data_IF_953348663389
#
_entry.id   IF_953348663389
#
_cell.length_a   1.000
_cell.length_b   1.000
_cell.length_c   1.000
_cell.angle_alpha   90.00
_cell.angle_beta   90.00
_cell.angle_gamma   90.00
#
_symmetry.space_group_name_H-M   'P 1'
#
loop_
_entity.id
_entity.type
_entity.pdbx_description
1 polymer ?
#
# COMPACT_ATOMS: atom_id res chain seq x y z
N UNK A 1 14.10 -4.60 -12.08
CA UNK A 1 14.46 -4.52 -13.95
C UNK A 1 13.02 -4.00 -14.42
N UNK A 2 13.45 -2.59 -15.29
CA UNK A 2 12.33 -2.28 -15.87
C UNK A 2 11.57 -2.65 -16.92
N UNK A 3 12.18 -3.86 -17.34
CA UNK A 3 10.95 -4.91 -18.43
C UNK A 3 10.27 -5.61 -17.69
N UNK A 4 10.37 -5.85 -16.48
CA UNK A 4 9.76 -6.92 -15.44
C UNK A 4 8.39 -5.77 -15.15
N UNK A 5 9.19 -5.01 -14.55
CA UNK A 5 7.78 -3.75 -14.31
C UNK A 5 6.88 -3.52 -15.93
N UNK A 6 7.36 -3.54 -16.99
CA UNK A 6 6.52 -3.04 -17.91
C UNK A 6 5.26 -3.93 -17.93
N UNK A 7 5.67 -5.68 -18.11
CA UNK A 7 4.90 -6.92 -18.37
C UNK A 7 3.68 -6.81 -16.79
N UNK A 8 4.44 -6.33 -15.70
CA UNK A 8 3.54 -6.77 -14.57
C UNK A 8 2.28 -5.79 -14.30
N UNK A 9 3.01 -4.73 -15.04
CA UNK A 9 1.69 -3.32 -15.13
C UNK A 9 0.72 -3.50 -16.06
N UNK A 10 0.85 -4.04 -17.51
CA UNK A 10 0.39 -4.35 -18.36
C UNK A 10 -0.88 -5.73 -18.14
N UNK A 11 -0.48 -6.53 -17.13
CA UNK A 11 -1.23 -7.64 -16.43
C UNK A 11 -2.03 -6.76 -15.73
N UNK A 12 -1.60 -6.10 -14.48
CA UNK A 12 -2.24 -5.13 -13.73
C UNK A 12 -3.57 -3.81 -14.32
N UNK A 13 -2.84 -3.67 -15.41
CA UNK A 13 -4.08 -3.35 -16.16
C UNK A 13 -5.12 -3.94 -17.01
N UNK A 14 -5.01 -4.86 -17.55
CA UNK A 14 -5.70 -5.98 -17.86
C UNK A 14 -6.89 -6.65 -16.36
N UNK A 15 -6.04 -6.96 -15.56
CA UNK A 15 -7.27 -7.20 -14.49
C UNK A 15 -7.97 -6.44 -13.93
N UNK A 16 -7.88 -5.01 -13.74
CA UNK A 16 -8.17 -3.83 -13.16
C UNK A 16 -9.04 -3.17 -14.41
N UNK A 17 -9.08 -3.77 -15.50
CA UNK A 17 -10.13 -2.87 -17.16
C UNK A 17 -11.71 -3.55 -16.68
N UNK A 18 -12.44 -4.21 -15.81
CA UNK A 18 -13.33 -4.06 -15.13
C UNK A 18 -14.08 -3.87 -14.16
N UNK A 19 -13.03 -2.87 -13.18
CA UNK A 19 -13.30 -2.21 -12.48
C UNK A 19 -12.83 -3.14 -11.15
N UNK A 20 -11.79 -2.73 -10.35
CA UNK A 20 -11.07 -3.41 -8.75
C UNK A 20 -10.50 -2.41 -8.23
N UNK A 21 -10.56 -3.30 -6.62
CA UNK A 21 -9.75 -2.12 -5.72
C UNK A 21 -8.43 -3.02 -5.86
N UNK A 22 -7.55 -1.93 -6.26
CA UNK A 22 -5.84 -2.84 -6.50
C UNK A 22 -5.01 -1.78 -5.30
N UNK A 23 -4.38 -2.34 -4.98
CA UNK A 23 -3.32 -2.01 -4.08
C UNK A 23 -1.85 -2.09 -4.18
N UNK A 24 -0.86 -0.75 -4.36
CA UNK A 24 0.57 -0.68 -4.78
C UNK A 24 1.15 0.50 -4.49
N UNK A 25 2.54 0.57 -5.06
CA UNK A 25 2.91 2.11 -4.46
C UNK A 25 2.57 2.56 -5.98
N UNK A 26 2.53 2.10 -6.94
CA UNK A 26 2.74 2.95 -8.48
C UNK A 26 0.84 2.94 -8.83
N UNK A 27 0.07 2.55 -8.62
CA UNK A 27 -1.23 1.89 -9.15
C UNK A 27 -2.07 3.35 -9.77
N UNK A 28 -2.13 3.98 -8.21
CA UNK A 28 -3.20 5.61 -8.58
C UNK A 28 -2.02 6.82 -9.67
N UNK A 29 -0.44 6.29 -10.02
CA UNK A 29 -0.14 7.62 -10.68
C UNK A 29 1.16 7.27 -11.53
N UNK A 30 0.97 5.45 -12.02
CA UNK A 30 1.01 4.71 -12.86
C UNK A 30 0.63 4.26 -14.04
N UNK A 31 -0.11 3.23 -13.28
CA UNK A 31 -0.79 1.93 -13.68
C UNK A 31 -2.27 2.19 -14.13
N UNK A 32 -3.06 3.35 -13.05
CA UNK A 32 -4.09 3.77 -13.58
C UNK A 32 -4.29 5.57 -12.81
N UNK A 33 -3.60 6.36 -13.53
CA UNK A 33 -3.59 7.31 -13.90
C UNK A 33 -5.13 8.47 -13.59
N UNK A 34 -6.31 7.64 -14.15
CA UNK A 34 -7.64 7.99 -14.45
C UNK A 34 -8.29 7.32 -13.39
N UNK A 35 -8.40 6.75 -12.43
CA UNK A 35 -8.96 6.05 -11.37
C UNK A 35 -9.47 6.87 -10.59
N UNK A 36 -10.98 6.87 -10.72
CA UNK A 36 -12.03 7.56 -10.02
C UNK A 36 -11.97 8.05 -8.86
N UNK A 37 -10.60 6.99 -8.46
CA UNK A 37 -10.70 6.59 -6.57
C UNK A 37 -9.36 6.60 -6.08
N UNK A 38 -8.32 7.51 -5.09
CA UNK A 38 -7.18 7.09 -5.29
C UNK A 38 -7.25 7.58 -3.64
N UNK A 39 -6.78 6.56 -3.26
CA UNK A 39 -6.49 6.67 -1.33
C UNK A 39 -5.42 6.48 -0.96
N UNK A 40 -4.27 7.15 -0.68
CA UNK A 40 -3.18 6.79 -0.02
C UNK A 40 -2.89 6.51 1.73
N UNK A 41 -2.48 5.63 1.86
CA UNK A 41 -2.38 5.36 3.27
C UNK A 41 -1.48 5.46 4.17
N UNK A 42 -1.27 7.00 4.92
CA UNK A 42 -0.08 6.90 4.97
C UNK A 42 -0.32 6.67 6.87
N UNK A 43 0.89 6.38 7.60
CA UNK A 43 1.17 6.35 9.37
C UNK A 43 2.29 6.64 9.59
N UNK A 44 2.80 7.01 11.32
CA UNK A 44 3.57 7.07 11.79
C UNK A 44 4.83 6.01 11.55
N UNK A 45 6.19 6.00 11.60
CA UNK A 45 7.29 5.14 11.26
C UNK A 45 6.87 4.56 12.54
N UNK A 46 6.80 4.20 13.49
CA UNK A 46 6.99 3.54 14.73
C UNK A 46 5.67 2.66 14.47
N UNK A 47 4.52 3.19 14.22
CA UNK A 47 3.46 2.37 14.01
C UNK A 47 3.42 1.57 12.85
N UNK A 48 3.86 1.78 11.72
CA UNK A 48 4.40 0.80 10.67
C UNK A 48 5.85 -0.05 11.12
N UNK A 49 6.13 0.25 11.78
CA UNK A 49 7.39 -0.61 12.67
C UNK A 49 6.79 -2.08 13.39
N UNK A 50 5.55 -1.35 14.24
CA UNK A 50 4.98 -1.93 15.40
C UNK A 50 4.14 -3.08 14.19
N UNK A 51 3.33 -2.71 13.53
CA UNK A 51 2.28 -3.31 12.30
C UNK A 51 3.65 -4.72 11.87
N UNK A 52 4.58 -4.42 11.33
CA UNK A 52 5.46 -5.19 10.90
C UNK A 52 6.12 -6.31 11.78
N UNK A 53 6.21 -6.11 13.21
CA UNK A 53 6.46 -6.95 14.03
C UNK A 53 6.08 -7.77 14.57
N UNK A 54 4.27 -7.19 14.41
CA UNK A 54 3.61 -7.96 14.45
C UNK A 54 2.84 -9.14 13.97
N UNK A 55 2.88 -8.74 12.13
CA UNK A 55 3.04 -9.45 10.86
C UNK A 55 3.43 -10.87 10.81
N UNK A 56 5.12 -10.34 11.28
CA UNK A 56 6.07 -11.63 11.30
C UNK A 56 5.84 -12.22 12.52
N UNK A 57 4.81 -11.84 13.72
CA UNK A 57 4.76 -12.92 14.60
C UNK A 57 3.56 -13.71 14.15
N UNK A 58 2.60 -13.19 13.91
CA UNK A 58 1.37 -13.95 12.99
C UNK A 58 1.40 -14.57 11.52
N UNK A 59 1.29 -16.09 12.15
CA UNK A 59 1.15 -16.61 10.37
C UNK A 59 -0.02 -15.86 9.55
N UNK A 60 0.80 -15.48 8.60
CA UNK A 60 -0.12 -14.61 6.97
C UNK A 60 -1.15 -15.68 6.97
N UNK A 61 -2.19 -15.26 7.57
CA UNK A 61 -4.10 -15.73 7.04
C UNK A 61 -4.07 -16.13 5.81
N UNK A 62 -3.42 -15.23 4.66
CA UNK A 62 -3.44 -15.27 3.19
C UNK A 62 -2.77 -16.58 2.26
N UNK A 63 -1.97 -17.05 3.09
CA UNK A 63 -1.54 -18.56 2.51
C UNK A 63 0.26 -17.76 1.81
N UNK A 64 0.11 -16.70 2.11
CA UNK A 64 2.04 -16.27 1.47
C UNK A 64 3.32 -17.22 2.22
N UNK A 65 4.40 -17.34 1.31
CA UNK A 65 4.97 -18.47 1.84
C UNK A 65 5.28 -17.47 3.28
N UNK A 66 5.71 -18.70 4.31
CA UNK A 66 5.73 -18.24 5.70
C UNK A 66 7.64 -17.75 5.26
N UNK A 67 7.46 -16.18 5.74
CA UNK A 67 9.12 -15.91 5.89
C UNK A 67 9.54 -16.61 7.28
N UNK A 68 10.21 -17.63 6.74
CA UNK A 68 11.44 -18.72 7.55
C UNK A 68 12.21 -17.75 8.40
N UNK A 69 11.83 -17.74 9.72
CA UNK A 69 13.19 -17.93 10.52
C UNK A 69 13.66 -16.42 10.89
N UNK A 70 13.07 -15.31 11.41
CA UNK A 70 13.82 -14.16 11.20
C UNK A 70 14.64 -14.16 12.33
N UNK A 71 15.32 -13.60 13.04
CA UNK A 71 16.00 -13.38 14.31
C UNK A 71 15.11 -12.72 15.18
N UNK A 72 15.47 -12.82 16.36
CA UNK A 72 14.08 -12.16 17.95
C UNK A 72 14.66 -10.69 17.16
N UNK A 73 13.61 -9.86 17.67
CA UNK A 73 13.53 -8.20 17.24
C UNK A 73 14.32 -7.75 17.77
N UNK A 74 15.69 -7.46 17.21
CA UNK A 74 16.53 -6.22 17.78
C UNK A 74 15.96 -4.72 17.42
N UNK A 75 17.08 -3.86 17.77
CA UNK A 75 16.72 -2.72 17.78
C UNK A 75 17.19 -2.15 16.28
N UNK A 76 18.24 -3.19 15.26
CA UNK A 76 18.85 -3.03 13.89
C UNK A 76 16.99 -3.44 13.52
N UNK A 77 16.15 -3.84 13.53
CA UNK A 77 15.04 -3.45 12.87
C UNK A 77 14.23 -2.48 12.54
N UNK A 78 14.16 -1.65 13.50
CA UNK A 78 13.67 -0.13 12.95
C UNK A 78 14.73 0.24 11.74
N UNK A 79 16.11 0.78 11.84
CA UNK A 79 17.26 0.88 11.13
C UNK A 79 16.98 0.02 9.85
N UNK A 80 16.96 -1.58 10.00
CA UNK A 80 16.70 -2.43 8.41
C UNK A 80 15.18 -2.14 7.53
N UNK A 81 14.62 -1.61 8.58
CA UNK A 81 13.26 -0.80 8.28
C UNK A 81 13.34 0.52 7.14
N UNK A 82 13.73 1.36 8.07
CA UNK A 82 14.27 2.54 7.17
C UNK A 82 15.10 2.71 6.27
N UNK A 83 16.12 1.61 6.41
CA UNK A 83 17.26 1.32 4.84
C UNK A 83 16.38 1.12 3.76
N UNK A 84 15.46 -0.14 4.12
CA UNK A 84 15.02 -0.42 3.08
C UNK A 84 13.60 0.15 2.49
N UNK A 85 13.12 0.99 3.27
CA UNK A 85 12.26 1.90 2.91
C UNK A 85 13.12 3.13 1.78
N UNK A 86 14.06 3.61 2.32
CA UNK A 86 14.89 4.50 1.65
C UNK A 86 15.33 3.91 0.34
N UNK A 87 15.92 2.62 0.60
CA UNK A 87 15.85 2.50 -0.88
C UNK A 87 15.21 1.91 -2.12
N UNK A 88 13.83 2.04 -1.03
CA UNK A 88 12.36 1.36 -2.01
C UNK A 88 12.54 2.76 -2.48
N UNK A 89 12.33 3.70 -1.43
CA UNK A 89 12.02 5.62 -1.81
C UNK A 89 12.74 5.32 -3.42
N UNK A 90 14.32 5.07 -3.90
CA UNK A 90 15.04 5.71 -4.67
C UNK A 90 14.85 5.37 -6.06
N UNK A 91 14.11 3.60 -5.77
CA UNK A 91 13.91 3.04 -7.04
C UNK A 91 12.22 2.88 -7.38
N UNK A 92 11.54 2.99 -6.56
CA UNK A 92 10.12 3.19 -7.20
C UNK A 92 9.31 4.24 -5.61
N UNK A 93 9.69 5.54 -6.03
CA UNK A 93 9.00 6.36 -4.96
C UNK A 93 7.91 6.29 -4.59
N UNK A 94 7.62 6.39 -3.27
CA UNK A 94 6.27 6.45 -2.63
C UNK A 94 5.82 7.41 -2.69
N UNK A 95 5.79 8.49 -3.75
CA UNK A 95 4.82 9.51 -4.07
C UNK A 95 3.53 9.30 -4.31
N UNK A 96 2.71 9.78 -3.83
CA UNK A 96 1.17 9.77 -4.03
C UNK A 96 0.79 10.86 -5.37
N UNK A 97 -0.41 10.03 -6.16
CA UNK A 97 -0.69 10.43 -7.37
C UNK A 97 -1.06 12.14 -6.59
N UNK A 98 -1.38 13.18 -7.18
CA UNK A 98 -1.47 14.67 -7.05
C UNK A 98 -3.38 14.69 -6.43
N UNK A 99 -3.94 14.06 -6.76
CA UNK A 99 -5.74 13.53 -6.73
C UNK A 99 -5.90 12.73 -5.78
N UNK A 100 -4.85 12.07 -5.43
CA UNK A 100 -4.99 10.72 -3.88
C UNK A 100 -5.31 11.69 -2.74
N UNK A 101 -6.31 10.73 -1.96
CA UNK A 101 -6.81 11.26 -0.65
C UNK A 101 -5.94 10.68 0.46
N UNK A 102 -5.11 11.58 1.08
CA UNK A 102 -4.59 10.98 2.41
C UNK A 102 -5.22 9.87 3.27
N UNK A 103 -5.57 8.99 3.83
CA UNK A 103 -5.72 8.46 4.78
C UNK A 103 -4.86 7.93 5.78
N UNK A 104 -4.71 9.07 6.77
CA UNK A 104 -4.11 8.25 8.36
C UNK A 104 -4.39 7.56 8.77
N UNK A 105 -3.54 6.18 9.16
CA UNK A 105 -4.29 4.55 10.08
C UNK A 105 -3.57 4.85 10.67
N UNK A 106 -2.92 5.88 11.23
CA UNK A 106 -1.98 5.72 12.60
C UNK A 106 -2.80 5.43 13.84
N UNK A 107 -3.22 4.23 14.34
CA UNK A 107 -3.72 4.14 15.99
C UNK A 107 -4.92 3.21 15.52
N UNK A 108 -5.48 3.35 14.21
CA UNK A 108 -6.80 3.33 14.04
C UNK A 108 -6.78 1.07 13.24
N UNK A 109 -7.82 0.63 13.81
CA UNK A 109 -7.79 -0.34 13.52
C UNK A 109 -8.38 -0.83 12.12
N UNK A 110 -8.48 -2.21 11.18
CA UNK A 110 -8.39 -2.26 10.03
C UNK A 110 -10.15 -2.24 9.96
N UNK A 111 -11.01 -2.02 11.00
CA UNK A 111 -12.55 -2.06 10.35
C UNK A 111 -12.79 -0.20 10.68
N UNK A 112 -12.31 0.41 10.89
CA UNK A 112 -12.35 1.68 11.28
C UNK A 112 -10.91 2.10 9.58
N UNK A 113 -10.30 2.07 9.53
CA UNK A 113 -9.51 2.24 8.27
C UNK A 113 -10.74 1.58 6.84
N UNK A 114 -11.52 0.68 7.21
CA UNK A 114 -11.94 0.52 5.89
C UNK A 114 -13.36 1.13 5.89
N UNK A 115 -14.03 1.45 7.34
CA UNK A 115 -14.93 2.58 7.03
C UNK A 115 -14.60 3.89 6.38
N UNK A 116 -13.24 4.48 6.65
CA UNK A 116 -13.26 6.04 6.28
C UNK A 116 -12.64 5.60 4.55
N UNK A 117 -12.18 4.47 4.42
CA UNK A 117 -11.90 4.25 3.06
C UNK A 117 -13.03 4.09 2.32
N UNK A 118 -14.13 3.25 2.25
CA UNK A 118 -15.62 3.46 1.89
C UNK A 118 -16.14 4.73 1.95
N UNK A 119 -16.13 5.44 2.97
CA UNK A 119 -16.90 7.15 3.18
C UNK A 119 -16.31 7.93 1.67
N UNK A 120 -14.56 8.05 1.35
CA UNK A 120 -14.13 8.19 0.48
C UNK A 120 -14.50 7.86 -0.91
N UNK A 121 -14.27 6.69 -1.06
CA UNK A 121 -14.89 5.90 -2.31
C UNK A 121 -16.03 6.29 -3.03
N UNK A 122 -17.01 6.33 -1.89
CA UNK A 122 -18.45 6.94 -2.53
C UNK A 122 -18.85 8.23 -2.16
N UNK A 123 -18.04 9.29 -1.81
CA UNK A 123 -18.29 10.62 -2.32
C UNK A 123 -17.49 10.93 -3.46
N UNK A 124 -16.22 10.11 -3.69
CA UNK A 124 -15.24 10.56 -4.99
C UNK A 124 -16.28 9.57 -6.19
N UNK A 125 -17.46 8.94 -6.14
CA UNK A 125 -17.48 8.18 -6.94
C UNK A 125 -19.14 9.09 -7.23
N UNK A 126 -19.79 9.42 -6.42
CA UNK A 126 -20.62 10.57 -6.74
C UNK A 126 -20.12 11.83 -7.43
N UNK A 127 -18.97 12.02 -6.89
CA UNK A 127 -18.91 13.83 -7.36
C UNK A 127 -18.10 13.68 -8.68
N UNK A 128 -17.84 11.82 -9.63
CA UNK A 128 -17.09 11.82 -10.55
C UNK A 128 -18.52 11.05 -11.86
N UNK A 129 -19.80 11.03 -11.28
CA UNK A 129 -20.63 10.66 -11.84
C UNK A 129 -22.13 11.26 -12.34
N UNK A 130 -21.72 12.80 -12.06
CA UNK A 130 -22.40 13.74 -12.47
C UNK A 130 -21.76 14.80 -13.62
#
# INVERSE_FOLDING_TARGET
HPEVRAVLRDEQRRLGSRGAVMEGRDIGSVVFPDAAVKIFLVAAPDERAARRVRERREPDPGGGLPSSEGPPVAPDLAEALATRDARDEQVNPFVPALDAVPLDTTGSDPDEVLREALAIARERLEASGG
#
